data_IF_978203390663
#
_entry.id   IF_978203390663
#
_cell.length_a   1.000
_cell.length_b   1.000
_cell.length_c   1.000
_cell.angle_alpha   90.00
_cell.angle_beta   90.00
_cell.angle_gamma   90.00
#
_symmetry.space_group_name_H-M   'P 1'
#
loop_
_entity.id
_entity.type
_entity.pdbx_description
1 polymer ?
#
# COMPACT_ATOMS: atom_id res chain seq x y z
N UNK A 1 34.33 9.17 -14.30
CA UNK A 1 33.24 9.04 -13.74
C UNK A 1 32.36 8.78 -12.55
N UNK A 2 32.68 9.94 -11.31
CA UNK A 2 31.82 9.72 -10.35
C UNK A 2 31.65 11.11 -9.43
N UNK A 3 30.82 11.96 -9.29
CA UNK A 3 30.55 12.44 -7.89
C UNK A 3 29.17 13.20 -7.54
N UNK A 4 28.59 12.75 -6.58
CA UNK A 4 27.03 13.35 -5.63
C UNK A 4 28.35 14.01 -5.08
N UNK A 5 27.88 14.78 -4.52
CA UNK A 5 28.05 15.70 -3.37
C UNK A 5 27.42 17.04 -2.72
N UNK A 6 26.52 17.49 -2.58
CA UNK A 6 26.52 18.48 -1.45
C UNK A 6 25.23 18.32 -0.70
N UNK A 7 24.88 18.21 0.99
CA UNK A 7 26.08 18.80 1.93
C UNK A 7 25.75 19.86 2.02
N UNK A 8 25.66 21.05 3.29
CA UNK A 8 25.24 20.82 4.51
C UNK A 8 24.44 21.52 5.40
N UNK A 9 23.28 21.03 6.59
CA UNK A 9 23.52 21.31 7.24
C UNK A 9 22.78 22.19 8.35
N UNK A 10 22.72 22.97 9.75
CA UNK A 10 23.49 22.65 10.77
C UNK A 10 22.27 22.26 11.95
N UNK A 11 23.14 21.11 12.92
CA UNK A 11 22.87 21.02 14.17
C UNK A 11 23.01 22.06 14.95
N UNK A 12 22.31 22.75 16.15
CA UNK A 12 22.76 23.18 17.37
C UNK A 12 21.94 22.70 18.37
N UNK A 13 22.53 22.32 19.70
CA UNK A 13 22.49 22.09 20.58
C UNK A 13 22.19 23.09 22.18
N UNK A 14 21.77 22.33 22.81
CA UNK A 14 21.05 22.72 24.01
C UNK A 14 22.49 23.47 24.83
N UNK A 15 22.59 24.81 25.77
CA UNK A 15 22.48 24.74 27.10
C UNK A 15 22.24 26.02 27.88
N UNK A 16 21.84 26.13 28.58
CA UNK A 16 22.11 27.70 30.14
C UNK A 16 20.89 28.22 30.03
N UNK A 17 20.44 28.17 31.70
CA UNK A 17 19.94 29.05 33.22
C UNK A 17 19.89 30.29 32.49
N UNK A 18 18.21 30.89 33.15
CA UNK A 18 18.49 31.86 34.00
C UNK A 18 17.76 33.44 33.33
N UNK A 19 16.55 33.64 33.24
CA UNK A 19 16.01 35.06 33.63
C UNK A 19 15.71 36.26 32.64
N UNK A 20 14.80 36.41 33.21
CA UNK A 20 14.41 38.27 32.38
C UNK A 20 13.70 38.49 31.39
N UNK A 21 12.69 38.19 31.02
CA UNK A 21 11.93 38.80 30.26
C UNK A 21 11.62 40.13 29.76
N UNK A 22 10.46 39.80 28.28
CA UNK A 22 9.81 40.51 28.08
C UNK A 22 10.49 42.06 27.36
N UNK A 23 9.94 42.12 25.67
CA UNK A 23 8.89 42.45 25.41
C UNK A 23 9.50 43.78 24.27
N UNK A 24 9.49 44.06 22.99
CA UNK A 24 9.10 45.00 22.23
C UNK A 24 9.40 44.43 20.58
N UNK A 25 7.84 44.75 20.01
CA UNK A 25 7.89 44.92 18.54
C UNK A 25 8.85 44.22 17.36
N UNK A 26 8.85 43.40 16.55
CA UNK A 26 8.51 43.58 15.16
C UNK A 26 7.46 42.87 14.16
N UNK A 27 6.28 43.77 13.69
CA UNK A 27 5.19 42.63 13.56
C UNK A 27 4.69 42.96 11.98
N UNK A 28 5.79 43.65 11.87
CA UNK A 28 5.53 43.61 9.79
C UNK A 28 6.13 43.19 8.97
N UNK A 29 7.25 41.74 9.64
CA UNK A 29 7.38 40.73 8.50
C UNK A 29 6.31 39.61 8.32
N UNK A 30 5.62 39.57 9.16
CA UNK A 30 4.00 38.63 9.58
C UNK A 30 2.88 38.71 8.61
N UNK A 31 2.82 40.65 7.96
CA UNK A 31 1.49 40.67 7.21
C UNK A 31 1.84 40.20 5.85
N UNK A 32 3.29 40.37 4.84
CA UNK A 32 3.29 39.66 4.34
C UNK A 32 3.19 38.61 3.51
N UNK A 33 2.94 37.49 4.23
CA UNK A 33 2.85 36.22 4.37
C UNK A 33 1.43 35.92 4.13
N UNK A 34 0.21 36.73 4.77
CA UNK A 34 -1.04 36.22 4.40
C UNK A 34 -1.61 36.95 3.60
N UNK A 35 -0.70 37.51 2.56
CA UNK A 35 -1.36 38.04 1.12
C UNK A 35 -1.40 37.36 0.15
N UNK A 36 -0.50 36.23 0.08
CA UNK A 36 0.29 35.43 -0.91
C UNK A 36 -0.81 33.86 -0.41
N UNK A 37 -1.72 33.70 0.66
CA UNK A 37 -2.35 32.30 0.58
C UNK A 37 -3.28 32.56 0.50
N UNK A 38 -4.21 34.04 -0.33
CA UNK A 38 -5.63 33.68 -0.80
C UNK A 38 -5.81 33.55 -2.18
N UNK A 39 -4.55 33.22 -3.08
CA UNK A 39 -5.09 32.71 -4.29
C UNK A 39 -4.62 31.49 -5.02
N UNK A 40 -4.98 30.08 -4.20
CA UNK A 40 -4.80 28.95 -5.12
C UNK A 40 -6.29 28.54 -5.06
N UNK A 41 -6.26 28.15 -6.80
CA UNK A 41 -7.87 27.67 -6.51
C UNK A 41 -8.10 26.09 -5.42
N UNK A 42 -8.58 25.44 -5.29
CA UNK A 42 -9.09 24.24 -4.28
C UNK A 42 -9.46 23.98 -5.49
N UNK A 43 -8.98 23.35 -6.28
CA UNK A 43 -9.31 22.25 -7.52
C UNK A 43 -7.99 20.95 -7.22
N UNK A 44 -8.00 20.79 -6.25
CA UNK A 44 -7.36 18.90 -5.71
C UNK A 44 -8.48 18.40 -5.64
N UNK A 45 -8.81 18.18 -6.77
CA UNK A 45 -9.77 16.63 -6.97
C UNK A 45 -9.68 15.63 -5.47
N UNK A 46 -11.12 15.20 -5.48
CA UNK A 46 -11.07 14.25 -4.11
C UNK A 46 -10.87 12.75 -5.31
N UNK A 47 -9.29 12.60 -5.40
CA UNK A 47 -8.93 11.21 -6.21
C UNK A 47 -9.84 10.28 -5.16
N UNK A 48 -10.74 10.00 -5.53
CA UNK A 48 -11.45 8.48 -5.18
C UNK A 48 -10.60 7.80 -4.89
N UNK A 49 -9.92 7.26 -3.47
CA UNK A 49 -9.44 5.48 -3.54
C UNK A 49 -10.01 4.91 -4.10
N UNK A 50 -9.69 4.69 -5.49
CA UNK A 50 -10.12 3.19 -5.80
C UNK A 50 -10.29 2.30 -5.41
N UNK A 51 -11.05 1.65 -4.89
CA UNK A 51 -11.92 0.95 -4.57
C UNK A 51 -10.66 -0.23 -4.70
N UNK A 52 -9.64 -1.13 -3.55
CA UNK A 52 -9.00 -2.23 -3.90
C UNK A 52 -10.10 -3.32 -4.22
N UNK A 53 -10.35 -4.19 -5.66
CA UNK A 53 -11.26 -5.00 -5.94
C UNK A 53 -10.88 -6.43 -5.29
N UNK A 54 -11.61 -7.23 -4.06
CA UNK A 54 -11.16 -7.99 -3.38
C UNK A 54 -11.82 -8.98 -3.90
N UNK A 55 -11.13 -9.66 -4.26
CA UNK A 55 -12.23 -11.35 -5.20
C UNK A 55 -11.84 -12.35 -3.71
N UNK A 56 -13.10 -12.85 -2.91
CA UNK A 56 -13.09 -14.17 -2.47
C UNK A 56 -13.55 -15.24 -2.90
N UNK A 57 -12.90 -16.79 -2.56
CA UNK A 57 -13.35 -17.75 -2.93
C UNK A 57 -13.65 -18.93 -1.95
N UNK A 58 -14.32 -19.39 -1.49
CA UNK A 58 -14.61 -20.18 -0.52
C UNK A 58 -14.93 -21.70 -1.00
N UNK A 59 -14.51 -22.83 -0.13
CA UNK A 59 -14.76 -24.10 -0.57
C UNK A 59 -13.72 -25.18 0.10
N UNK A 60 -14.36 -26.21 0.40
CA UNK A 60 -13.57 -27.68 0.53
C UNK A 60 -12.56 -27.19 2.03
N UNK A 61 -13.04 -26.71 2.84
CA UNK A 61 -12.13 -25.82 3.74
C UNK A 61 -10.80 -25.11 3.62
N UNK A 62 -11.20 -24.50 1.90
CA UNK A 62 -9.89 -23.32 1.83
C UNK A 62 -10.71 -21.94 1.66
N UNK A 63 -10.19 -20.88 1.81
CA UNK A 63 -10.33 -19.48 1.43
C UNK A 63 -9.11 -18.80 1.00
N UNK A 64 -9.88 -18.73 -0.67
CA UNK A 64 -8.90 -17.87 -1.12
C UNK A 64 -8.77 -16.59 -1.31
N UNK A 65 -8.17 -15.38 -1.21
CA UNK A 65 -8.38 -14.32 -1.35
C UNK A 65 -7.33 -13.61 -2.67
N UNK A 66 -7.53 -13.07 -2.84
CA UNK A 66 -7.03 -12.39 -4.05
C UNK A 66 -7.36 -10.59 -3.93
N UNK A 67 -6.09 -9.95 -4.00
CA UNK A 67 -6.18 -8.43 -3.67
C UNK A 67 -5.36 -7.88 -5.12
N UNK A 68 -6.05 -7.84 -5.97
CA UNK A 68 -5.17 -7.52 -7.01
C UNK A 68 -3.52 -7.75 -7.36
N UNK A 69 -4.03 -9.46 -7.65
CA UNK A 69 -2.39 -10.55 -7.93
C UNK A 69 -2.15 -10.70 -6.27
N UNK A 70 -2.21 -9.60 -5.44
CA UNK A 70 -1.57 -10.63 -3.94
C UNK A 70 -3.03 -11.52 -3.14
N UNK A 71 -2.36 -12.66 -3.82
CA UNK A 71 -3.41 -14.10 -3.26
C UNK A 71 -3.10 -14.96 -1.94
N UNK A 72 -4.03 -15.15 -1.17
CA UNK A 72 -3.80 -15.53 0.51
C UNK A 72 -4.55 -16.92 0.17
N UNK A 73 -4.43 -17.76 0.59
CA UNK A 73 -4.83 -19.26 1.42
C UNK A 73 -4.83 -19.25 2.51
N UNK A 74 -5.91 -19.75 3.39
CA UNK A 74 -6.69 -19.21 4.41
C UNK A 74 -5.69 -18.50 5.66
N UNK A 75 -5.33 -17.38 4.71
CA UNK A 75 -4.71 -16.21 5.52
C UNK A 75 -3.05 -16.25 4.94
N UNK A 76 -2.47 -17.40 4.53
CA UNK A 76 -1.11 -17.63 4.44
C UNK A 76 -0.80 -16.69 3.00
N UNK A 77 0.26 -16.05 2.88
CA UNK A 77 0.82 -15.26 1.24
C UNK A 77 0.83 -16.83 0.58
N UNK A 78 0.42 -16.42 -0.74
CA UNK A 78 0.74 -17.85 -1.52
C UNK A 78 1.87 -17.20 -2.79
N UNK A 79 2.54 -18.16 -3.26
CA UNK A 79 3.78 -17.91 -3.96
C UNK A 79 3.37 -17.94 -5.53
N UNK A 80 3.63 -17.57 -6.45
CA UNK A 80 3.43 -18.23 -7.72
C UNK A 80 4.06 -19.55 -8.19
N UNK A 81 3.59 -20.07 -8.52
CA UNK A 81 4.25 -21.71 -9.23
C UNK A 81 4.47 -21.14 -10.50
N UNK A 82 3.33 -21.26 -11.15
CA UNK A 82 3.39 -20.90 -13.05
C UNK A 82 2.30 -19.90 -13.21
N UNK A 83 3.08 -18.96 -14.50
CA UNK A 83 1.63 -17.85 -14.80
C UNK A 83 1.63 -18.17 -16.60
N UNK A 84 0.30 -18.38 -16.79
CA UNK A 84 0.01 -18.44 -18.67
C UNK A 84 -0.75 -17.57 -18.73
N UNK A 85 -0.73 -18.07 -20.66
CA UNK A 85 -2.03 -17.14 -20.73
C UNK A 85 -3.94 -17.11 -20.40
N UNK A 86 -3.87 -18.74 -19.79
CA UNK A 86 -5.12 -19.15 -19.23
C UNK A 86 -5.05 -18.92 -17.53
N UNK A 87 -4.31 -19.36 -16.86
CA UNK A 87 -4.19 -18.98 -15.59
C UNK A 87 -3.00 -18.65 -14.84
N UNK A 88 -3.06 -18.25 -13.45
CA UNK A 88 -2.26 -18.42 -12.66
C UNK A 88 -2.30 -19.25 -11.51
N UNK A 89 -1.04 -19.92 -11.13
CA UNK A 89 -1.08 -20.93 -10.15
C UNK A 89 -0.55 -20.90 -8.81
N UNK A 90 -1.02 -20.76 -8.03
CA UNK A 90 -0.42 -20.28 -6.45
C UNK A 90 -0.46 -21.57 -5.58
N UNK A 91 0.57 -21.50 -4.87
CA UNK A 91 0.74 -22.42 -3.70
C UNK A 91 1.01 -21.33 -2.67
N UNK A 92 0.54 -22.41 -1.59
CA UNK A 92 0.55 -21.96 0.40
C UNK A 92 0.79 -24.05 1.09
N UNK A 93 1.36 -24.51 1.17
CA UNK A 93 1.20 -25.83 1.57
C UNK A 93 0.40 -25.96 3.13
N UNK A 94 -0.77 -27.05 2.51
CA UNK A 94 -0.40 -28.22 1.39
C UNK A 94 -1.28 -28.09 0.59
N UNK A 95 -2.03 -26.40 -0.01
CA UNK A 95 -2.78 -26.67 -1.17
C UNK A 95 -2.02 -25.59 -1.73
N UNK A 96 -2.82 -25.70 -3.06
CA UNK A 96 -2.57 -24.52 -4.69
C UNK A 96 -3.81 -24.83 -5.31
N UNK A 97 -3.89 -23.34 -5.91
CA UNK A 97 -4.58 -23.11 -6.70
C UNK A 97 -4.71 -22.37 -7.94
N UNK A 98 -5.26 -22.72 -8.89
CA UNK A 98 -5.38 -22.28 -10.06
C UNK A 98 -6.25 -21.76 -10.21
N UNK A 99 -6.09 -20.33 -10.26
CA UNK A 99 -6.82 -19.09 -10.90
C UNK A 99 -6.71 -18.77 -12.38
N UNK A 100 -7.80 -18.97 -12.89
CA UNK A 100 -8.29 -18.84 -14.25
C UNK A 100 -8.76 -17.94 -14.71
N UNK A 101 -8.01 -16.70 -15.63
CA UNK A 101 -8.32 -15.56 -16.09
C UNK A 101 -10.24 -15.50 -16.45
N UNK A 102 -10.82 -15.97 -17.05
CA UNK A 102 -12.44 -16.94 -16.73
C UNK A 102 -13.20 -16.44 -15.42
N UNK A 103 -12.34 -16.46 -14.43
CA UNK A 103 -13.14 -16.11 -12.93
C UNK A 103 -13.25 -17.43 -11.97
N UNK A 104 -12.98 -18.64 -13.11
CA UNK A 104 -12.99 -19.91 -12.11
C UNK A 104 -11.78 -20.12 -11.33
N UNK A 105 -11.44 -20.95 -10.34
CA UNK A 105 -10.55 -20.88 -9.35
C UNK A 105 -10.85 -22.52 -9.14
N UNK A 106 -9.62 -23.80 -9.37
CA UNK A 106 -9.78 -24.55 -8.91
C UNK A 106 -8.58 -24.95 -7.28
N UNK A 107 -9.27 -25.70 -6.64
CA UNK A 107 -8.40 -26.02 -5.61
C UNK A 107 -7.64 -27.66 -5.96
N UNK A 108 -6.68 -27.72 -5.43
CA UNK A 108 -5.42 -28.47 -5.32
C UNK A 108 -5.20 -28.47 -3.62
N UNK A 109 -4.91 -30.07 -3.39
CA UNK A 109 -4.73 -30.45 -1.81
C UNK A 109 -3.83 -31.63 -2.07
N UNK A 110 -2.16 -31.42 -1.70
CA UNK A 110 -1.32 -32.39 -2.08
C UNK A 110 -1.45 -33.48 -3.46
N UNK A 111 -1.25 -31.82 -4.16
CA UNK A 111 -1.55 -32.16 -5.75
C UNK A 111 -2.58 -32.61 -6.56
N UNK A 112 -3.53 -33.02 -5.79
CA UNK A 112 -4.79 -33.83 -6.32
C UNK A 112 -5.88 -33.00 -6.59
N UNK A 113 -6.34 -32.95 -7.00
CA UNK A 113 -7.71 -32.14 -7.54
C UNK A 113 -8.67 -32.81 -6.71
N UNK A 114 -9.18 -31.65 -5.84
CA UNK A 114 -10.05 -31.33 -4.94
C UNK A 114 -11.50 -30.66 -5.54
N UNK A 115 -11.72 -29.32 -6.27
CA UNK A 115 -12.68 -29.29 -6.95
C UNK A 115 -12.56 -27.53 -7.10
N UNK A 116 -13.81 -26.56 -7.85
CA UNK A 116 -14.10 -25.79 -7.74
C UNK A 116 -14.45 -24.96 -6.74
N UNK A 117 -13.38 -23.85 -6.17
CA UNK A 117 -14.34 -22.63 -5.24
C UNK A 117 -15.40 -21.92 -5.66
N UNK A 118 -16.07 -21.46 -5.13
CA UNK A 118 -17.40 -20.81 -5.02
C UNK A 118 -16.99 -19.11 -4.65
N UNK A 119 -17.36 -18.46 -5.79
CA UNK A 119 -17.51 -17.13 -5.12
C UNK A 119 -17.98 -16.60 -4.35
N UNK A 120 -17.66 -15.90 -3.23
CA UNK A 120 -18.30 -15.50 -1.86
C UNK A 120 -18.60 -14.01 -2.40
#
# INVERSE_FOLDING_TARGET
>A
MLNTILKVGVLVSNMVLGGVSAHLAQPEFNRQLELDLLQLPVQHAQKAKAAVKVKIWKGYGAEVVDKNGWVTINGSPAAIEETNDKATVYSAAPFMVIIYKTGKVALMKERQFVGYLSHS
#
